data_IF_245578619992
#
_entry.id   IF_245578619992
#
_cell.length_a   1.000
_cell.length_b   1.000
_cell.length_c   1.000
_cell.angle_alpha   90.00
_cell.angle_beta   90.00
_cell.angle_gamma   90.00
#
_symmetry.space_group_name_H-M   'P 1'
#
loop_
_entity.id
_entity.type
_entity.pdbx_description
1 polymer ?
#
# COMPACT_ATOMS: atom_id res chain seq x y z
N UNK A 1 -24.24 6.04 0.70
CA UNK A 1 -24.04 7.21 0.38
C UNK A 1 -22.01 7.09 0.67
N UNK A 2 -21.50 7.22 0.38
CA UNK A 2 -20.07 8.21 0.08
C UNK A 2 -20.46 9.73 0.50
N UNK A 3 -20.61 9.84 1.76
CA UNK A 3 -20.51 11.37 2.07
C UNK A 3 -18.35 11.79 1.60
N UNK A 4 -18.69 12.37 0.19
CA UNK A 4 -17.24 13.34 0.32
C UNK A 4 -16.92 14.07 1.72
N UNK A 5 -16.33 14.13 2.47
CA UNK A 5 -16.60 14.85 3.63
C UNK A 5 -14.90 15.97 3.09
N UNK A 6 -15.25 17.09 2.88
CA UNK A 6 -14.39 18.19 2.55
C UNK A 6 -13.50 17.92 3.87
N UNK A 7 -12.01 18.16 3.67
CA UNK A 7 -11.32 18.30 4.65
C UNK A 7 -11.29 19.44 6.07
N UNK A 8 -11.20 19.58 6.78
CA UNK A 8 -12.00 19.92 8.01
C UNK A 8 -10.07 20.71 8.78
N UNK A 9 -10.48 21.75 9.23
CA UNK A 9 -9.16 22.22 9.90
C UNK A 9 -9.46 21.74 11.26
N UNK A 10 -7.59 21.27 11.49
CA UNK A 10 -7.45 21.06 12.95
C UNK A 10 -6.39 21.74 13.49
N UNK A 11 -5.71 22.07 14.20
CA UNK A 11 -5.17 22.79 14.76
C UNK A 11 -4.64 21.89 15.99
N UNK A 12 -3.32 21.96 16.31
CA UNK A 12 -2.50 20.63 17.15
C UNK A 12 -1.08 21.91 16.81
N UNK A 13 -0.83 21.66 18.35
CA UNK A 13 0.49 22.49 19.39
C UNK A 13 1.23 21.76 18.81
N UNK A 14 3.33 21.61 18.41
CA UNK A 14 4.01 20.41 18.21
C UNK A 14 4.88 21.13 19.28
N UNK A 15 5.65 20.48 19.81
CA UNK A 15 7.00 20.68 20.11
C UNK A 15 8.15 21.16 18.88
N UNK A 16 9.07 22.22 19.31
CA UNK A 16 10.25 22.87 18.18
C UNK A 16 11.00 21.68 17.55
N UNK A 17 11.02 20.20 18.38
CA UNK A 17 11.98 19.35 17.90
C UNK A 17 11.03 18.80 16.80
N UNK A 18 9.80 18.29 16.68
CA UNK A 18 8.87 17.84 16.04
C UNK A 18 8.94 18.31 14.27
N UNK A 19 8.59 19.86 15.11
CA UNK A 19 8.08 20.63 13.98
C UNK A 19 9.04 20.83 13.05
N UNK A 20 10.78 20.49 13.36
CA UNK A 20 11.61 20.95 12.76
C UNK A 20 11.60 20.10 11.73
N UNK A 21 11.76 18.86 12.32
CA UNK A 21 11.28 17.54 11.54
C UNK A 21 10.40 17.02 10.93
N UNK A 22 9.31 17.60 10.75
CA UNK A 22 8.60 18.08 9.87
C UNK A 22 8.83 18.34 8.66
N UNK A 23 9.02 20.01 9.21
CA UNK A 23 9.57 20.91 7.96
C UNK A 23 10.86 20.02 7.14
N UNK A 24 11.92 19.07 7.92
CA UNK A 24 12.74 18.53 7.35
C UNK A 24 12.21 17.92 6.40
N UNK A 25 11.27 17.18 6.73
CA UNK A 25 10.52 15.78 5.88
C UNK A 25 9.99 16.07 4.59
N UNK A 26 9.12 17.48 5.20
CA UNK A 26 8.60 17.98 3.76
C UNK A 26 9.19 19.07 2.80
N UNK A 27 10.59 19.11 3.34
CA UNK A 27 11.43 20.31 2.19
C UNK A 27 12.09 18.44 1.03
N UNK A 28 12.53 17.47 2.24
CA UNK A 28 13.29 16.19 1.32
C UNK A 28 11.95 15.81 0.03
N UNK A 29 10.94 15.72 0.46
CA UNK A 29 9.56 15.06 -0.28
C UNK A 29 9.35 16.05 -1.45
N UNK A 30 9.97 17.44 -1.24
CA UNK A 30 9.11 18.64 -2.26
C UNK A 30 7.59 18.69 -2.00
N UNK A 31 7.07 18.17 -1.07
CA UNK A 31 5.76 18.88 -0.43
C UNK A 31 5.27 19.72 0.49
N UNK A 32 4.32 20.03 0.71
CA UNK A 32 3.41 21.29 1.60
C UNK A 32 3.82 20.36 3.37
N UNK A 33 3.59 21.14 3.73
CA UNK A 33 4.62 21.09 5.18
C UNK A 33 2.63 20.07 5.64
N UNK A 34 1.50 20.87 5.77
CA UNK A 34 0.18 20.49 5.82
C UNK A 34 0.09 18.83 5.52
N UNK A 35 0.41 18.77 3.84
CA UNK A 35 0.34 17.54 2.78
C UNK A 35 1.32 16.28 4.14
N UNK A 36 2.14 16.96 3.83
CA UNK A 36 2.93 15.65 5.18
C UNK A 36 3.02 15.22 6.41
N UNK A 37 2.07 16.50 7.17
CA UNK A 37 1.77 15.75 8.46
C UNK A 37 0.14 14.95 8.10
N UNK A 38 -0.58 15.50 7.25
CA UNK A 38 -1.44 14.44 7.47
C UNK A 38 -1.13 12.79 6.59
N UNK A 39 -0.03 12.99 6.19
CA UNK A 39 0.24 11.61 5.04
C UNK A 39 0.87 10.69 6.64
N UNK A 40 1.26 11.17 7.52
CA UNK A 40 2.02 10.81 8.43
C UNK A 40 1.46 10.45 9.62
N UNK A 41 0.29 11.46 9.82
CA UNK A 41 -0.44 11.36 11.28
C UNK A 41 -1.67 10.03 10.40
N UNK A 42 -2.12 9.87 8.89
CA UNK A 42 -3.09 9.07 8.42
C UNK A 42 -2.24 7.12 8.39
N UNK A 43 -1.04 7.17 8.35
CA UNK A 43 -0.29 5.79 8.18
C UNK A 43 -0.27 5.73 9.78
N UNK A 44 -0.02 6.90 11.17
CA UNK A 44 0.57 6.46 12.20
C UNK A 44 -0.69 5.74 12.44
N UNK A 45 -1.63 6.25 12.44
CA UNK A 45 -3.40 5.45 12.99
C UNK A 45 -3.17 4.15 12.52
N UNK A 46 -2.96 4.21 11.20
CA UNK A 46 -3.11 2.97 10.46
C UNK A 46 -2.23 2.14 10.93
N UNK A 47 -1.07 2.20 11.42
CA UNK A 47 0.06 1.05 11.84
C UNK A 47 -0.29 1.06 13.34
N UNK A 48 -0.87 1.66 13.91
CA UNK A 48 -1.82 1.37 15.16
C UNK A 48 -3.32 0.41 15.32
N UNK A 49 -4.08 0.33 14.56
CA UNK A 49 -4.62 -0.02 14.43
C UNK A 49 -4.62 -1.92 13.53
N UNK A 50 -3.50 -1.80 12.64
CA UNK A 50 -3.12 -2.49 12.17
C UNK A 50 -1.36 -3.04 12.45
N UNK A 51 -1.60 -3.36 13.69
CA UNK A 51 0.17 -3.58 13.92
C UNK A 51 0.87 -4.70 12.97
N UNK A 52 2.30 -4.35 11.98
CA UNK A 52 2.68 -5.28 11.63
C UNK A 52 2.78 -4.94 9.98
N UNK A 53 1.87 -3.56 10.05
CA UNK A 53 1.03 -3.11 8.63
C UNK A 53 2.55 -1.68 8.53
N UNK A 54 3.56 -1.50 7.68
CA UNK A 54 4.02 -0.17 7.51
C UNK A 54 4.06 0.41 6.26
N UNK A 55 4.42 1.61 5.90
CA UNK A 55 4.62 2.21 4.75
C UNK A 55 5.78 2.40 3.82
N UNK A 56 5.38 1.89 2.31
CA UNK A 56 6.83 2.15 1.46
C UNK A 56 6.53 3.23 0.67
N UNK A 57 7.86 3.80 0.20
CA UNK A 57 7.57 4.71 -1.04
C UNK A 57 7.86 3.88 -2.04
N UNK A 58 7.25 3.89 -3.26
CA UNK A 58 7.67 3.08 -5.00
C UNK A 58 7.15 3.84 -5.78
N UNK A 59 7.51 3.12 -7.25
CA UNK A 59 7.92 3.79 -8.65
C UNK A 59 6.24 4.52 -8.97
N UNK A 60 5.17 3.53 -8.22
CA UNK A 60 3.65 4.24 -8.02
C UNK A 60 3.42 5.08 -7.28
N UNK A 61 4.18 5.09 -6.11
CA UNK A 61 3.92 5.93 -5.06
C UNK A 61 3.67 5.45 -3.71
N UNK A 62 3.77 5.80 -2.58
CA UNK A 62 3.12 5.32 -1.39
C UNK A 62 2.20 4.14 -1.29
N UNK A 63 2.41 3.07 -0.33
CA UNK A 63 2.15 1.43 -0.44
C UNK A 63 2.54 1.23 1.17
N UNK A 64 0.98 0.43 1.32
CA UNK A 64 0.98 -0.09 2.66
C UNK A 64 1.71 -1.72 2.64
N UNK A 65 2.38 -2.05 3.30
CA UNK A 65 3.24 -3.17 3.23
C UNK A 65 3.23 -4.11 4.68
N UNK A 66 3.52 -5.25 4.67
CA UNK A 66 3.91 -6.29 5.80
C UNK A 66 5.56 -6.11 6.32
N UNK A 67 5.31 -5.51 7.37
CA UNK A 67 7.28 -5.22 8.03
C UNK A 67 8.01 -6.39 7.93
N UNK A 68 9.29 -6.35 7.03
CA UNK A 68 10.26 -6.93 6.30
C UNK A 68 9.23 -8.31 5.46
N UNK A 69 8.25 -8.11 4.91
CA UNK A 69 7.60 -8.73 4.13
C UNK A 69 7.12 -8.29 2.55
N UNK A 70 6.23 -8.51 1.84
CA UNK A 70 5.86 -8.24 0.66
C UNK A 70 4.68 -6.96 1.20
N UNK A 71 4.65 -6.27 -0.59
CA UNK A 71 3.58 -5.28 -0.41
C UNK A 71 1.98 -5.95 -0.11
N UNK A 72 1.24 -5.27 0.87
CA UNK A 72 -0.26 -6.02 0.66
C UNK A 72 -0.99 -5.96 -0.33
N UNK A 73 -1.19 -5.48 -1.54
CA UNK A 73 -1.58 -5.72 -2.38
C UNK A 73 -1.37 -6.89 -3.12
N UNK A 74 0.13 -7.49 -2.85
CA UNK A 74 1.07 -8.62 -3.72
C UNK A 74 0.60 -10.17 -2.91
N UNK A 75 0.28 -10.07 -1.78
CA UNK A 75 -0.54 -10.91 -0.94
C UNK A 75 -2.14 -11.45 -0.88
N UNK A 76 -2.81 -10.61 -1.34
CA UNK A 76 -4.32 -10.19 -1.43
C UNK A 76 -4.16 -10.76 -3.39
N UNK A 77 -3.54 -10.37 -4.32
CA UNK A 77 -3.09 -10.89 -5.22
C UNK A 77 -3.14 -12.08 -5.59
N UNK A 78 -2.35 -12.91 -4.98
CA UNK A 78 -1.54 -14.11 -4.66
C UNK A 78 -2.93 -14.74 -4.26
N UNK A 79 -3.74 -14.44 -3.16
CA UNK A 79 -5.03 -15.01 -2.52
C UNK A 79 -5.84 -15.07 -3.56
N UNK A 80 -6.48 -14.28 -4.41
CA UNK A 80 -7.60 -14.14 -5.42
C UNK A 80 -6.73 -14.94 -6.46
N UNK A 81 -5.94 -15.80 -6.71
CA UNK A 81 -5.24 -16.42 -7.86
C UNK A 81 -5.39 -17.61 -7.78
N UNK A 82 -5.99 -18.33 -6.07
CA UNK A 82 -5.78 -19.25 -5.82
C UNK A 82 -7.66 -20.03 -6.08
N UNK A 83 -7.68 -20.82 -6.66
CA UNK A 83 -9.30 -21.42 -6.55
C UNK A 83 -9.87 -21.78 -5.34
N UNK A 84 -9.08 -21.54 -4.12
CA UNK A 84 -9.45 -22.21 -2.76
C UNK A 84 -9.68 -20.76 -2.06
N UNK A 85 -10.70 -20.54 -1.29
CA UNK A 85 -11.34 -20.55 -0.30
C UNK A 85 -11.15 -20.03 1.52
N UNK A 86 -11.44 -18.76 1.76
CA UNK A 86 -11.36 -19.03 3.28
C UNK A 86 -9.40 -19.53 3.70
N UNK A 87 -9.67 -20.59 5.11
CA UNK A 87 -8.34 -21.06 5.61
C UNK A 87 -7.89 -21.59 5.20
N UNK A 88 -8.31 -22.24 3.63
CA UNK A 88 -7.50 -23.01 2.48
C UNK A 88 -6.78 -22.15 2.08
N UNK A 89 -7.31 -20.97 1.19
CA UNK A 89 -6.61 -20.26 0.63
C UNK A 89 -5.41 -18.76 1.04
N UNK A 90 -5.64 -18.93 2.53
CA UNK A 90 -4.90 -18.31 3.50
C UNK A 90 -3.13 -19.05 3.74
N UNK A 91 -3.73 -20.43 3.97
CA UNK A 91 -2.81 -21.58 4.12
C UNK A 91 -2.01 -21.45 2.53
N UNK A 92 -2.85 -21.66 1.12
CA UNK A 92 -1.85 -21.81 0.30
C UNK A 92 -0.84 -20.49 -0.28
N UNK A 93 -1.85 -19.20 -0.10
CA UNK A 93 -1.35 -17.77 0.04
C UNK A 93 0.21 -18.01 0.80
N UNK A 94 0.03 -18.41 2.27
CA UNK A 94 1.35 -18.42 2.72
C UNK A 94 2.49 -19.68 2.73
N UNK A 95 2.15 -20.65 1.84
CA UNK A 95 3.17 -21.14 1.37
C UNK A 95 3.95 -20.83 0.49
N UNK A 96 3.00 -20.63 -0.76
CA UNK A 96 3.36 -19.82 -2.18
C UNK A 96 4.47 -18.58 -2.00
N UNK A 97 3.73 -17.89 -0.74
CA UNK A 97 4.97 -16.33 -0.46
C UNK A 97 6.10 -16.86 0.41
N UNK A 98 5.77 -17.99 0.70
CA UNK A 98 7.36 -18.20 1.98
C UNK A 98 6.79 -17.35 2.69
N UNK A 99 5.23 -17.02 3.70
CA UNK A 99 5.06 -16.15 4.80
C UNK A 99 4.49 -16.92 5.53
N UNK A 100 4.71 -16.82 7.25
CA UNK A 100 3.98 -17.04 8.40
C UNK A 100 2.67 -16.34 8.22
N UNK A 101 1.24 -17.42 8.13
CA UNK A 101 -0.23 -17.31 8.50
C UNK A 101 -0.43 -16.27 8.90
N UNK A 102 -0.39 -16.18 10.00
CA UNK A 102 -0.33 -14.44 10.62
C UNK A 102 -0.02 -13.60 10.37
N UNK A 103 0.83 -13.11 9.27
CA UNK A 103 1.20 -11.97 8.20
C UNK A 103 0.33 -12.32 6.79
N UNK A 104 0.21 -13.32 6.19
CA UNK A 104 -1.47 -13.23 5.82
C UNK A 104 -2.90 -12.86 6.39
N UNK A 105 -2.73 -13.18 7.38
CA UNK A 105 -4.08 -12.59 7.87
C UNK A 105 -4.11 -11.30 8.36
N UNK A 106 -2.56 -10.76 8.60
CA UNK A 106 -2.78 -9.29 8.89
C UNK A 106 -2.85 -8.28 7.62
N UNK A 107 -2.61 -9.21 6.34
CA UNK A 107 -2.17 -8.56 5.05
C UNK A 107 -4.43 -8.42 5.24
N UNK A 108 -5.06 -9.79 5.20
CA UNK A 108 -6.43 -9.88 4.72
C UNK A 108 -7.51 -8.66 5.69
N UNK A 109 -6.97 -8.59 6.96
CA UNK A 109 -7.46 -7.58 8.18
C UNK A 109 -7.27 -5.94 7.28
N UNK A 110 -5.64 -5.86 7.01
CA UNK A 110 -5.98 -4.84 7.01
C UNK A 110 -6.65 -4.51 4.70
N UNK A 111 -6.62 -5.32 4.45
CA UNK A 111 -7.66 -5.23 3.18
C UNK A 111 -8.88 -5.03 3.12
N UNK A 112 -9.78 -5.90 4.27
CA UNK A 112 -10.58 -5.47 4.58
C UNK A 112 -11.16 -3.65 5.24
N UNK A 113 -10.22 -3.09 5.29
CA UNK A 113 -10.17 -1.57 6.28
C UNK A 113 -10.38 -0.55 5.16
N UNK A 114 -9.11 -1.48 3.97
CA UNK A 114 -8.89 -0.65 3.14
C UNK A 114 -8.86 -1.20 1.88
N UNK A 115 -10.08 -2.26 1.09
CA UNK A 115 -10.48 -2.62 -0.09
C UNK A 115 -10.07 -1.43 -1.10
N UNK A 116 -10.71 -0.66 -1.30
CA UNK A 116 -10.63 0.26 -2.53
C UNK A 116 -9.53 0.86 -2.77
N UNK A 117 -8.50 0.97 -2.19
CA UNK A 117 -7.08 1.13 -1.89
C UNK A 117 -6.42 -0.17 -2.88
N UNK A 118 -6.52 -1.31 -2.22
CA UNK A 118 -5.31 -2.36 -2.39
C UNK A 118 -6.09 -2.91 -4.29
N UNK A 119 -7.55 -2.62 -4.09
CA UNK A 119 -7.76 -2.83 -5.32
C UNK A 119 -7.42 -2.15 -6.79
N UNK A 120 -7.51 -1.03 -6.17
CA UNK A 120 -6.65 0.17 -7.40
C UNK A 120 -5.13 0.16 -7.45
N UNK A 121 -4.28 -0.71 -6.21
CA UNK A 121 -2.66 -0.79 -6.47
C UNK A 121 -2.89 -2.16 -7.36
N UNK A 122 -3.45 -2.99 -7.26
CA UNK A 122 -4.00 -4.52 -8.38
C UNK A 122 -4.26 -4.22 -9.43
N UNK A 123 -5.32 -2.98 -9.78
CA UNK A 123 -5.65 -2.92 -11.13
C UNK A 123 -4.23 -2.27 -11.67
N UNK A 124 -3.97 -0.96 -11.41
CA UNK A 124 -2.79 0.03 -11.73
C UNK A 124 -1.59 -0.92 -12.50
N UNK A 125 -1.16 -2.29 -11.41
CA UNK A 125 -0.14 -3.19 -11.58
C UNK A 125 -0.13 -4.31 -12.96
N UNK A 126 -1.48 -4.39 -13.08
CA UNK A 126 -2.00 -5.59 -13.89
C UNK A 126 -1.76 -4.43 -15.77
N UNK A 127 -2.23 -2.90 -15.11
CA UNK A 127 -2.38 -2.62 -16.52
C UNK A 127 -0.89 -1.88 -16.88
N UNK A 128 0.01 -1.63 -16.17
CA UNK A 128 1.29 -1.61 -16.45
C UNK A 128 1.90 -2.98 -17.10
N UNK A 129 1.82 -3.90 -16.23
CA UNK A 129 1.98 -5.02 -17.22
C UNK A 129 1.71 -5.81 -17.76
N UNK A 130 0.65 -5.27 -18.49
CA UNK A 130 0.09 -5.75 -19.94
C UNK A 130 0.56 -4.34 -20.80
N UNK A 131 1.03 -3.06 -20.43
CA UNK A 131 1.63 -2.60 -21.35
C UNK A 131 2.88 -2.76 -21.73
N UNK A 132 3.46 -3.33 -20.65
CA UNK A 132 5.31 -3.83 -20.58
C UNK A 132 5.14 -5.24 -21.72
N UNK A 133 4.25 -5.84 -21.33
CA UNK A 133 4.12 -7.01 -22.45
C UNK A 133 3.70 -6.95 -24.00
N UNK A 134 2.96 -5.82 -24.20
CA UNK A 134 2.78 -5.18 -25.23
C UNK A 134 3.89 -4.81 -26.28
N UNK A 135 4.53 -3.86 -25.15
CA UNK A 135 5.39 -3.43 -25.86
C UNK A 135 6.76 -4.03 -25.94
N UNK A 136 6.84 -4.83 -25.67
CA UNK A 136 8.04 -6.18 -25.94
C UNK A 136 7.45 -6.83 -26.99
N UNK A 137 6.48 -7.22 -27.34
CA UNK A 137 6.22 -7.85 -28.51
C UNK A 137 6.14 -6.84 -29.40
N UNK A 138 6.14 -5.91 -29.33
CA UNK A 138 5.97 -4.74 -30.35
C UNK A 138 7.60 -4.73 -30.80
N UNK A 139 8.41 -4.18 -29.69
CA UNK A 139 9.90 -4.35 -30.08
C UNK A 139 10.70 -5.38 -30.80
N UNK A 140 10.36 -6.68 -29.88
CA UNK A 140 10.62 -8.12 -30.91
C UNK A 140 10.28 -8.07 -32.72
N UNK A 141 8.90 -7.58 -32.43
CA UNK A 141 8.06 -7.88 -34.39
C UNK A 141 9.08 -6.44 -35.14
N UNK A 142 9.62 -5.64 -34.41
CA UNK A 142 10.37 -4.84 -34.94
C UNK A 142 11.91 -4.86 -35.65
N UNK A 143 12.14 -6.31 -34.33
CA UNK A 143 13.58 -6.74 -34.58
C UNK A 143 13.30 -7.94 -35.09
N UNK A 144 12.24 -8.10 -35.77
CA UNK A 144 12.10 -8.92 -37.09
C UNK A 144 12.50 -10.69 -37.39
#
# INVERSE_FOLDING_TARGET
MSRSSAPKPFSIRMSERTLARLDAGSRRRGEPKARTAERLIDEGLRMEDHPGIVFRDGPAGRRAALAGGPDVWEVIETLRGTELAGEEAVAAAAEWGNLPVGQVRLAVRYYGDFRQEIDERIRLNRDEAERQRAGSERAREALG
#
